data_IF_743056072976
#
_entry.id   IF_743056072976
#
_cell.length_a   1.000
_cell.length_b   1.000
_cell.length_c   1.000
_cell.angle_alpha   90.00
_cell.angle_beta   90.00
_cell.angle_gamma   90.00
#
_symmetry.space_group_name_H-M   'P 1'
#
loop_
_entity.id
_entity.type
_entity.pdbx_description
1 polymer ?
#
# COMPACT_ATOMS: atom_id res chain seq x y z
N UNK A 1 -28.23 19.28 -0.42
CA UNK A 1 -26.90 20.00 -0.51
C UNK A 1 -25.65 19.51 -0.68
N UNK A 2 -25.23 18.26 0.06
CA UNK A 2 -24.08 17.40 -0.20
C UNK A 2 -23.62 17.37 -1.60
N UNK A 3 -24.27 16.85 -3.16
CA UNK A 3 -23.78 17.04 -4.24
C UNK A 3 -23.49 18.32 -4.98
N UNK A 4 -23.41 19.43 -4.41
CA UNK A 4 -24.32 21.19 -4.77
C UNK A 4 -22.20 21.43 -4.50
N UNK A 5 -21.74 21.27 -3.32
CA UNK A 5 -20.58 21.51 -2.77
C UNK A 5 -19.84 20.59 -3.65
N UNK A 6 -20.00 19.65 -3.84
CA UNK A 6 -18.76 18.52 -4.81
C UNK A 6 -18.61 19.07 -6.00
N UNK A 7 -19.40 19.37 -6.85
CA UNK A 7 -19.65 20.45 -7.82
C UNK A 7 -18.96 21.57 -7.75
N UNK A 8 -19.22 22.57 -6.67
CA UNK A 8 -18.66 23.66 -6.69
C UNK A 8 -17.22 23.96 -6.33
N UNK A 9 -16.65 22.74 -5.71
CA UNK A 9 -15.57 22.18 -5.65
C UNK A 9 -14.51 21.85 -6.85
N UNK A 10 -15.30 20.90 -7.43
CA UNK A 10 -14.30 20.53 -8.69
C UNK A 10 -14.27 21.91 -9.40
N UNK A 11 -15.49 22.75 -9.59
CA UNK A 11 -15.04 23.81 -10.48
C UNK A 11 -14.54 25.11 -9.96
N UNK A 12 -14.17 25.27 -8.89
CA UNK A 12 -13.25 26.13 -8.37
C UNK A 12 -11.86 25.27 -8.49
N UNK A 13 -11.86 23.92 -8.32
CA UNK A 13 -10.38 23.69 -8.88
C UNK A 13 -9.67 23.43 -10.74
N UNK A 14 -11.06 23.60 -11.49
CA UNK A 14 -11.29 23.97 -12.78
C UNK A 14 -10.70 25.50 -12.95
N UNK A 15 -11.37 26.31 -12.50
CA UNK A 15 -11.37 27.41 -12.59
C UNK A 15 -10.04 28.25 -12.07
N UNK A 16 -9.63 27.72 -11.00
CA UNK A 16 -8.27 28.14 -10.33
C UNK A 16 -7.06 27.57 -11.68
N UNK A 17 -7.00 26.79 -12.00
CA UNK A 17 -6.46 25.80 -13.43
C UNK A 17 -6.61 26.52 -14.71
N UNK A 18 -7.87 26.81 -15.39
CA UNK A 18 -8.22 27.90 -16.20
C UNK A 18 -7.72 29.52 -16.09
N UNK A 19 -7.67 29.44 -15.01
CA UNK A 19 -7.18 31.52 -14.65
C UNK A 19 -5.71 31.48 -14.51
N UNK A 20 -5.06 30.15 -13.77
CA UNK A 20 -4.23 29.97 -13.97
C UNK A 20 -3.05 30.06 -15.50
N UNK A 21 -3.58 29.34 -15.90
CA UNK A 21 -3.74 28.42 -17.57
C UNK A 21 -3.57 29.67 -18.46
N UNK A 22 -4.74 30.66 -18.36
CA UNK A 22 -4.98 31.81 -19.23
C UNK A 22 -3.99 32.82 -19.36
N UNK A 23 -3.88 32.99 -17.71
CA UNK A 23 -2.54 34.08 -17.54
C UNK A 23 -1.03 33.45 -17.43
N UNK A 24 -0.71 32.51 -18.14
CA UNK A 24 0.14 31.71 -18.27
C UNK A 24 0.40 31.45 -20.02
N UNK A 25 -0.92 31.26 -20.38
CA UNK A 25 -0.67 31.44 -21.91
C UNK A 25 -0.65 32.75 -22.41
N UNK A 26 -1.45 33.68 -21.55
CA UNK A 26 -1.40 35.24 -22.04
C UNK A 26 -0.04 35.76 -21.50
N UNK A 27 1.11 35.10 -20.92
CA UNK A 27 2.13 35.93 -20.66
C UNK A 27 3.61 35.29 -21.04
N UNK A 28 3.41 33.95 -20.77
CA UNK A 28 4.52 32.87 -21.38
C UNK A 28 5.00 31.71 -22.05
N UNK A 29 3.80 32.08 -23.62
CA UNK A 29 3.90 31.05 -24.51
C UNK A 29 5.04 30.99 -25.04
N UNK A 30 5.70 31.50 -25.17
CA UNK A 30 6.98 30.93 -25.97
C UNK A 30 8.51 30.13 -25.43
N UNK A 31 8.15 29.59 -24.30
CA UNK A 31 9.26 28.25 -23.77
C UNK A 31 9.11 27.39 -22.54
N UNK A 32 7.94 26.60 -22.39
CA UNK A 32 7.45 26.01 -21.52
C UNK A 32 6.81 24.46 -21.92
N UNK A 33 7.22 24.15 -23.06
CA UNK A 33 6.08 23.11 -24.00
C UNK A 33 6.51 21.55 -23.07
N UNK A 34 7.15 21.62 -22.10
CA UNK A 34 7.31 20.04 -21.27
C UNK A 34 5.79 20.04 -19.98
N UNK A 35 5.49 21.43 -19.66
CA UNK A 35 4.80 21.70 -18.18
C UNK A 35 3.35 22.16 -19.05
N UNK A 36 3.28 22.87 -20.25
CA UNK A 36 1.85 22.68 -20.70
C UNK A 36 1.42 21.01 -21.09
N UNK A 37 2.49 20.23 -21.65
CA UNK A 37 2.08 18.74 -22.11
C UNK A 37 1.63 18.41 -20.54
N UNK A 38 2.55 18.12 -19.76
CA UNK A 38 2.22 17.37 -18.37
C UNK A 38 0.77 18.05 -17.72
N UNK A 39 -0.31 19.29 -18.29
CA UNK A 39 -1.22 20.01 -17.99
C UNK A 39 -2.12 19.17 -19.02
N UNK A 40 -1.96 19.04 -19.67
CA UNK A 40 -2.74 18.02 -20.67
C UNK A 40 -2.35 16.72 -20.59
N UNK A 41 -1.73 16.29 -19.50
CA UNK A 41 -1.62 14.35 -18.97
C UNK A 41 -2.90 14.03 -19.09
N UNK A 42 -3.26 13.29 -19.72
CA UNK A 42 -4.78 12.37 -19.17
C UNK A 42 -4.34 10.98 -18.57
N UNK A 43 -3.54 10.58 -18.49
CA UNK A 43 -2.86 9.16 -18.14
C UNK A 43 -2.56 9.08 -16.86
N UNK A 44 -1.61 10.55 -16.16
CA UNK A 44 -1.80 10.38 -14.64
C UNK A 44 -2.38 11.90 -14.09
N UNK A 45 -3.63 11.35 -13.26
CA UNK A 45 -4.27 12.13 -12.86
C UNK A 45 -3.46 13.32 -11.80
N UNK A 46 -2.40 12.73 -11.63
CA UNK A 46 -1.52 14.03 -10.44
C UNK A 46 -0.84 14.90 -11.43
N UNK A 47 -0.20 14.43 -12.27
CA UNK A 47 1.02 15.20 -13.50
C UNK A 47 0.03 16.69 -13.38
N UNK A 48 -0.88 16.59 -13.64
CA UNK A 48 -1.84 18.27 -14.14
C UNK A 48 -1.42 18.98 -12.97
N UNK A 49 -1.75 18.40 -12.28
CA UNK A 49 -1.55 19.51 -10.72
C UNK A 49 -0.36 19.40 -10.50
N UNK A 50 0.49 18.86 -10.23
CA UNK A 50 1.75 19.04 -10.08
C UNK A 50 2.85 19.91 -11.17
N UNK A 51 2.05 20.05 -12.69
CA UNK A 51 2.64 21.21 -13.31
C UNK A 51 2.21 22.05 -13.28
N UNK A 52 0.85 22.32 -12.67
CA UNK A 52 0.23 23.78 -12.10
C UNK A 52 1.16 23.99 -11.22
N UNK A 53 1.35 23.61 -10.23
CA UNK A 53 2.00 23.96 -9.08
C UNK A 53 3.41 24.59 -8.83
N UNK A 54 3.92 23.66 -10.15
CA UNK A 54 5.57 24.45 -10.70
C UNK A 54 5.49 25.52 -11.97
N UNK A 55 4.47 25.72 -12.24
CA UNK A 55 3.96 26.88 -13.14
C UNK A 55 4.25 28.16 -12.28
N UNK A 56 3.27 28.20 -10.84
CA UNK A 56 2.73 28.91 -10.21
C UNK A 56 4.42 29.15 -9.49
N UNK A 57 5.16 28.18 -9.13
CA UNK A 57 6.14 28.47 -8.85
C UNK A 57 7.57 29.29 -9.33
N UNK A 58 7.45 28.90 -10.47
CA UNK A 58 8.37 29.76 -11.16
C UNK A 58 7.70 31.11 -11.34
N UNK A 59 6.97 31.18 -11.38
CA UNK A 59 6.03 32.84 -11.55
C UNK A 59 6.49 33.22 -10.06
N UNK A 60 6.39 33.07 -9.13
CA UNK A 60 6.71 33.40 -7.81
C UNK A 60 8.05 34.01 -8.15
N UNK A 61 9.50 32.87 -7.99
CA UNK A 61 10.45 32.82 -7.96
C UNK A 61 10.67 34.56 -9.07
N UNK A 62 10.35 34.30 -10.27
CA UNK A 62 10.42 35.52 -11.63
C UNK A 62 10.14 36.64 -10.88
N UNK A 63 8.46 36.49 -10.05
CA UNK A 63 8.10 37.89 -9.90
C UNK A 63 8.48 38.23 -8.69
N UNK A 64 8.97 37.69 -7.96
CA UNK A 64 8.54 38.05 -6.50
C UNK A 64 10.45 38.12 -5.60
N UNK A 65 11.35 37.46 -6.76
CA UNK A 65 12.54 36.91 -5.92
C UNK A 65 12.45 36.32 -4.56
N UNK A 66 11.52 35.28 -4.83
CA UNK A 66 11.29 34.14 -3.46
C UNK A 66 10.78 34.70 -2.50
N UNK A 67 10.14 35.20 -2.43
CA UNK A 67 9.04 36.47 -1.42
C UNK A 67 8.46 34.76 -0.65
N UNK A 68 8.15 34.62 0.35
CA UNK A 68 6.96 33.57 0.93
C UNK A 68 5.66 34.43 1.19
N UNK A 69 5.01 33.57 0.59
CA UNK A 69 3.19 34.11 0.46
C UNK A 69 2.69 33.01 1.14
N UNK A 70 2.66 32.49 2.27
CA UNK A 70 2.07 31.22 3.12
C UNK A 70 0.44 31.44 2.88
N UNK A 71 -0.15 31.96 2.49
CA UNK A 71 -1.69 31.77 1.65
C UNK A 71 -1.94 31.05 0.73
N UNK A 72 -1.02 31.19 0.07
CA UNK A 72 -0.63 30.79 -1.26
C UNK A 72 -0.20 29.35 -1.37
N UNK A 73 1.01 29.32 -0.58
CA UNK A 73 1.19 27.88 0.15
C UNK A 73 0.68 26.81 0.76
N UNK A 74 -0.30 27.50 0.95
CA UNK A 74 -1.63 27.14 1.78
C UNK A 74 -2.79 26.35 0.50
N UNK A 75 -2.81 27.07 -0.08
CA UNK A 75 -3.94 26.75 -1.46
C UNK A 75 -2.93 26.18 -2.06
N UNK A 76 -1.99 26.19 -2.84
CA UNK A 76 -1.07 25.11 -3.08
C UNK A 76 -0.82 23.77 -2.58
N UNK A 77 -1.19 23.29 -1.49
CA UNK A 77 -1.00 22.68 -0.34
C UNK A 77 -2.58 21.48 -0.56
N UNK A 78 -3.57 22.52 -0.85
CA UNK A 78 -4.62 21.64 -0.91
C UNK A 78 -4.85 21.11 -2.05
N UNK A 79 -4.69 21.90 -3.37
CA UNK A 79 -4.33 21.82 -4.77
C UNK A 79 -3.50 20.07 -4.71
N UNK A 80 -2.34 19.94 -3.68
CA UNK A 80 -1.52 18.75 -3.80
C UNK A 80 -1.94 17.53 -3.11
N UNK A 81 -2.81 18.06 -2.08
CA UNK A 81 -3.04 16.92 -1.21
C UNK A 81 -3.52 15.45 -1.98
N UNK A 82 -4.26 15.47 -2.97
CA UNK A 82 -4.69 13.93 -3.77
C UNK A 82 -3.43 13.27 -3.99
N UNK A 83 -1.98 14.20 -4.47
CA UNK A 83 -1.06 13.22 -5.07
C UNK A 83 -0.23 12.13 -3.84
N UNK A 84 -0.58 12.63 -2.87
CA UNK A 84 0.08 11.70 -1.41
C UNK A 84 -0.51 10.47 -1.54
N UNK A 85 -1.71 10.15 -2.21
CA UNK A 85 -2.61 8.75 -2.56
C UNK A 85 -1.74 8.07 -3.62
N UNK A 86 -0.75 8.79 -4.39
CA UNK A 86 0.51 7.55 -4.87
C UNK A 86 1.39 6.70 -4.50
N UNK A 87 0.97 7.07 -2.90
CA UNK A 87 1.98 6.02 -2.18
C UNK A 87 1.05 4.91 -1.27
N UNK A 88 1.96 3.63 -1.23
CA UNK A 88 0.98 2.54 -0.95
C UNK A 88 0.56 2.18 0.39
N UNK A 89 2.41 2.97 1.45
CA UNK A 89 2.34 2.83 2.67
C UNK A 89 1.54 3.90 3.33
N UNK A 90 0.93 3.41 4.67
CA UNK A 90 0.54 4.71 5.37
C UNK A 90 1.84 5.33 5.88
N UNK A 91 2.24 5.22 6.52
CA UNK A 91 3.30 5.86 7.63
C UNK A 91 4.02 6.67 6.06
N UNK A 92 4.47 5.70 5.52
CA UNK A 92 4.80 6.96 3.84
C UNK A 92 3.85 8.06 3.56
N UNK A 93 3.01 7.92 3.57
CA UNK A 93 1.56 9.02 3.39
C UNK A 93 1.73 10.30 4.38
N UNK A 94 1.63 9.51 5.79
CA UNK A 94 2.27 10.38 7.03
C UNK A 94 3.02 11.49 7.22
N UNK A 95 4.12 10.74 6.70
CA UNK A 95 5.73 11.31 6.86
C UNK A 95 5.43 12.63 5.22
N UNK A 96 4.96 12.14 4.49
CA UNK A 96 4.92 13.36 3.00
C UNK A 96 4.12 14.12 3.32
N UNK A 97 2.87 14.23 3.81
CA UNK A 97 1.96 15.15 4.20
C UNK A 97 1.97 16.21 5.23
N UNK A 98 2.93 15.26 6.28
CA UNK A 98 3.82 16.49 7.62
C UNK A 98 4.32 17.14 6.54
N UNK A 99 5.22 16.52 5.68
CA UNK A 99 6.79 17.51 5.26
C UNK A 99 5.63 18.28 3.95
N UNK A 100 4.78 18.01 3.58
CA UNK A 100 4.41 19.09 2.52
C UNK A 100 3.30 20.30 3.21
N UNK A 101 2.79 19.63 4.39
CA UNK A 101 2.38 21.07 5.41
C UNK A 101 3.44 21.76 5.90
N UNK A 102 4.60 21.18 6.32
CA UNK A 102 5.32 21.93 6.86
C UNK A 102 5.97 23.06 5.09
N UNK A 103 6.62 22.44 4.41
CA UNK A 103 6.44 23.72 3.19
C UNK A 103 5.60 24.26 2.88
N UNK A 104 4.46 24.08 2.66
CA UNK A 104 3.05 25.51 2.46
C UNK A 104 2.98 25.92 3.39
N UNK A 105 3.44 25.96 4.60
CA UNK A 105 3.43 27.20 5.81
C UNK A 105 4.77 28.21 5.50
N UNK A 106 5.60 27.38 4.99
CA UNK A 106 6.33 28.56 4.54
C UNK A 106 6.18 29.17 3.50
N UNK A 107 4.94 29.12 2.78
CA UNK A 107 4.53 29.92 1.50
C UNK A 107 5.47 30.05 0.25
N UNK A 108 6.52 28.96 0.30
CA UNK A 108 7.44 28.97 -0.76
C UNK A 108 7.32 27.96 -1.74
N UNK A 109 6.73 27.58 -3.34
CA UNK A 109 5.84 27.04 -3.50
C UNK A 109 7.14 25.65 -4.22
N UNK A 110 7.89 26.44 -4.21
CA UNK A 110 9.03 25.00 -4.67
C UNK A 110 9.84 24.05 -3.74
N UNK A 111 9.62 24.62 -2.14
CA UNK A 111 9.79 23.77 -1.43
C UNK A 111 8.44 23.25 -1.23
N UNK A 112 7.38 23.32 -1.31
CA UNK A 112 6.30 22.99 -1.23
C UNK A 112 6.30 21.54 -2.42
N UNK A 113 6.82 21.55 -3.97
CA UNK A 113 6.65 20.93 -4.82
C UNK A 113 8.03 20.14 -4.58
N UNK A 114 8.97 20.13 -4.05
CA UNK A 114 9.75 19.13 -3.63
C UNK A 114 9.80 18.29 -2.69
N UNK A 115 8.83 18.16 -1.51
CA UNK A 115 8.36 17.54 -0.55
C UNK A 115 7.07 16.56 -1.15
N UNK A 116 6.20 17.31 -2.39
CA UNK A 116 4.75 16.53 -2.86
C UNK A 116 5.43 15.31 -4.08
N UNK A 117 6.97 16.24 -4.67
CA UNK A 117 7.10 15.25 -5.98
C UNK A 117 8.19 14.99 -5.83
N UNK A 118 8.76 13.90 -5.13
CA UNK A 118 10.22 13.12 -4.73
C UNK A 118 9.61 11.68 -5.73
N UNK A 119 10.13 11.41 -6.82
CA UNK A 119 10.13 10.50 -7.52
C UNK A 119 11.17 9.48 -6.83
N UNK A 120 12.11 9.58 -6.37
CA UNK A 120 12.80 7.95 -5.33
C UNK A 120 11.58 7.56 -4.14
N UNK A 121 11.23 8.68 -3.62
CA UNK A 121 10.53 8.38 -2.24
C UNK A 121 9.26 7.55 -2.77
N UNK A 122 8.33 7.55 -3.79
CA UNK A 122 7.54 7.07 -4.67
C UNK A 122 8.40 5.58 -5.53
N UNK A 123 9.21 5.69 -5.87
CA UNK A 123 9.68 4.34 -6.48
C UNK A 123 10.17 3.06 -5.49
N UNK A 124 10.48 3.74 -4.16
CA UNK A 124 10.84 3.09 -3.20
C UNK A 124 10.02 2.49 -2.38
N UNK A 125 8.79 3.59 -2.16
CA UNK A 125 7.52 2.96 -1.78
C UNK A 125 6.91 1.62 -2.05
N UNK A 126 6.97 1.79 -3.22
CA UNK A 126 6.19 1.01 -4.58
C UNK A 126 7.26 -0.14 -4.61
N UNK A 127 8.33 -0.18 -4.46
CA UNK A 127 9.07 -1.41 -4.53
C UNK A 127 9.01 -2.20 -2.93
N UNK A 128 9.07 -1.22 -1.63
CA UNK A 128 9.08 -2.05 -0.45
C UNK A 128 7.56 -2.52 -0.19
N UNK A 129 6.67 -2.20 -0.94
CA UNK A 129 5.30 -2.77 -0.98
C UNK A 129 4.74 -4.18 -1.70
N UNK A 130 6.01 -3.93 -2.78
CA UNK A 130 6.14 -5.19 -3.81
C UNK A 130 6.47 -6.63 -2.76
N UNK A 131 8.10 -6.16 -2.26
CA UNK A 131 8.59 -6.96 -1.08
C UNK A 131 7.57 -7.55 -0.14
N UNK A 132 6.54 -6.46 0.41
CA UNK A 132 6.01 -7.05 1.61
C UNK A 132 4.43 -8.32 0.87
N UNK A 133 4.17 -8.20 0.07
CA UNK A 133 3.27 -8.13 -0.69
C UNK A 133 3.80 -10.06 -1.34
N UNK A 134 5.13 -10.05 -1.40
CA UNK A 134 5.51 -11.12 -1.69
C UNK A 134 5.93 -12.01 0.09
N UNK A 135 6.26 -11.22 0.28
CA UNK A 135 7.17 -12.07 1.65
C UNK A 135 5.41 -12.38 2.61
N UNK A 136 4.40 -11.70 2.43
CA UNK A 136 2.95 -12.08 2.87
C UNK A 136 2.43 -13.29 1.88
N UNK A 137 2.54 -13.67 0.80
CA UNK A 137 2.36 -14.62 0.40
C UNK A 137 2.84 -16.12 0.46
N UNK A 138 4.17 -15.75 0.55
CA UNK A 138 5.13 -16.83 1.20
C UNK A 138 4.86 -17.34 2.46
N UNK A 139 4.53 -16.30 3.11
CA UNK A 139 4.21 -16.68 4.92
C UNK A 139 2.78 -17.55 4.87
N UNK A 140 1.59 -17.13 3.98
CA UNK A 140 0.24 -18.09 3.91
C UNK A 140 0.77 -19.05 2.86
N UNK A 141 1.62 -19.38 2.19
CA UNK A 141 1.97 -20.66 1.64
C UNK A 141 2.63 -21.68 2.87
N UNK A 142 3.43 -20.95 3.39
CA UNK A 142 4.07 -21.40 4.87
C UNK A 142 2.96 -21.98 5.76
N UNK A 143 2.07 -21.36 6.40
CA UNK A 143 0.70 -21.73 6.99
C UNK A 143 -0.18 -22.39 6.69
N UNK A 144 0.07 -22.63 5.37
CA UNK A 144 -1.07 -23.47 4.61
C UNK A 144 -0.23 -24.91 4.40
N UNK A 145 0.93 -25.25 4.25
CA UNK A 145 1.74 -26.28 4.60
C UNK A 145 1.96 -26.83 6.06
N UNK A 146 2.07 -25.82 6.69
CA UNK A 146 2.06 -26.14 7.93
C UNK A 146 0.26 -27.08 8.61
N UNK A 147 -0.30 -26.31 8.27
CA UNK A 147 -1.35 -26.61 8.50
C UNK A 147 -1.64 -28.37 7.91
N UNK A 148 -1.14 -28.58 6.67
CA UNK A 148 -1.62 -29.53 6.11
C UNK A 148 -0.45 -30.59 6.79
N UNK A 149 0.59 -30.48 7.57
CA UNK A 149 1.67 -31.74 8.30
C UNK A 149 1.06 -31.84 8.96
N UNK A 150 0.75 -30.62 9.98
CA UNK A 150 -0.08 -30.99 11.17
C UNK A 150 -1.11 -31.96 11.31
N UNK A 151 -1.92 -32.40 9.92
CA UNK A 151 -3.02 -32.49 9.93
C UNK A 151 -2.92 -34.05 8.91
N UNK A 152 -1.49 -34.49 8.76
CA UNK A 152 -1.30 -35.52 8.21
C UNK A 152 -0.44 -36.40 9.25
N UNK A 153 0.36 -35.31 10.53
CA UNK A 153 1.09 -36.00 11.53
C UNK A 153 0.09 -36.65 12.56
N UNK A 154 -1.11 -35.91 12.93
CA UNK A 154 -2.22 -36.61 13.36
C UNK A 154 -3.15 -38.15 12.51
N UNK A 155 -3.20 -37.54 11.68
CA UNK A 155 -3.43 -39.45 10.74
C UNK A 155 -2.29 -40.14 10.90
N UNK A 156 -1.07 -39.86 11.04
CA UNK A 156 0.01 -40.97 11.10
C UNK A 156 -0.31 -41.67 12.13
N UNK A 157 -0.10 -40.71 13.52
CA UNK A 157 -0.48 -41.24 14.65
C UNK A 157 -1.22 -41.72 14.92
N UNK A 158 -2.36 -41.69 14.51
CA UNK A 158 -3.52 -42.48 14.78
C UNK A 158 -3.24 -44.17 13.46
N UNK A 159 -3.07 -43.92 12.59
CA UNK A 159 -2.69 -45.12 12.28
C UNK A 159 -1.42 -46.31 12.68
N UNK A 160 -0.23 -45.36 13.05
CA UNK A 160 0.65 -46.21 13.99
C UNK A 160 -0.18 -46.93 15.42
N UNK A 161 -0.76 -45.74 16.14
CA UNK A 161 -1.29 -46.33 17.40
C UNK A 161 -2.12 -47.44 17.22
N UNK A 162 -3.46 -47.30 16.05
CA UNK A 162 -4.15 -48.61 15.59
C UNK A 162 -3.45 -49.74 15.37
N UNK A 163 -2.15 -49.76 14.63
CA UNK A 163 -1.10 -51.01 13.90
C UNK A 163 -0.66 -51.58 15.60
N UNK A 164 0.00 -50.55 16.48
CA UNK A 164 0.57 -50.80 17.63
C UNK A 164 -0.53 -51.64 18.72
N UNK A 165 -1.76 -50.78 18.91
CA UNK A 165 -2.62 -50.75 19.35
C UNK A 165 -2.99 -53.16 18.81
N UNK A 166 -2.94 -53.17 17.90
CA UNK A 166 -4.06 -54.38 17.12
C UNK A 166 -2.66 -55.88 17.47
N UNK A 167 -1.27 -55.17 17.22
CA UNK A 167 -0.44 -56.29 17.64
C UNK A 167 -0.42 -56.64 18.95
N UNK A 168 0.10 -55.79 20.29
CA UNK A 168 -0.50 -55.77 21.53
C UNK A 168 -1.77 -56.84 21.91
N UNK A 169 -3.05 -56.44 21.09
CA UNK A 169 -4.03 -57.20 21.25
C UNK A 169 -4.20 -58.75 20.84
N UNK A 170 -3.17 -58.57 19.76
CA UNK A 170 -3.13 -60.08 19.02
C UNK A 170 -1.98 -61.02 20.27
N UNK A 171 -0.90 -60.25 20.45
CA UNK A 171 -0.11 -60.77 21.68
C UNK A 171 -0.88 -61.30 22.83
N UNK A 172 -1.95 -60.52 23.10
CA UNK A 172 -2.64 -61.00 24.66
C UNK A 172 -3.94 -61.60 24.34
N UNK A 173 -4.30 -61.59 23.13
CA UNK A 173 -4.99 -63.15 22.78
C UNK A 173 -4.47 -64.26 22.48
N UNK A 174 -3.28 -64.41 21.72
CA UNK A 174 -2.64 -65.83 22.07
C UNK A 174 -2.29 -66.07 23.46
N UNK A 175 -1.69 -65.08 24.42
CA UNK A 175 -1.93 -65.77 25.82
C UNK A 175 -2.72 -65.75 27.04
N UNK A 176 -3.62 -65.56 26.51
CA UNK A 176 -5.52 -65.94 26.71
C UNK A 176 -5.89 -67.27 25.94
N UNK A 177 -5.67 -67.32 24.75
CA UNK A 177 -5.80 -68.91 24.30
C UNK A 177 -5.23 -69.94 25.14
N UNK A 178 -3.90 -69.41 24.99
CA UNK A 178 -2.72 -70.80 25.43
C UNK A 178 -3.13 -71.24 26.90
N UNK A 179 -4.12 -69.62 27.93
CA UNK A 179 -4.06 -70.53 28.75
C UNK A 179 -5.54 -70.91 29.01
N UNK A 180 -6.76 -71.16 28.23
CA UNK A 180 -7.91 -72.01 28.46
C UNK A 180 -7.73 -73.01 27.73
N UNK A 181 -6.60 -73.08 26.58
CA UNK A 181 -6.31 -74.74 26.41
C UNK A 181 -5.71 -75.11 27.49
N UNK A 182 -4.43 -75.33 27.95
CA UNK A 182 -4.03 -75.31 29.23
C UNK A 182 -5.07 -75.97 30.61
N UNK A 183 -6.05 -74.63 31.15
CA UNK A 183 -6.88 -75.33 32.14
C UNK A 183 -8.11 -76.25 31.19
N UNK A 184 -8.50 -76.00 30.14
CA UNK A 184 -9.74 -77.44 29.20
C UNK A 184 -8.25 -78.77 29.38
N UNK A 185 -7.50 -78.67 28.97
CA UNK A 185 -6.38 -79.65 29.11
C UNK A 185 -6.17 -80.47 30.84
N UNK A 186 -6.04 -80.00 31.64
CA UNK A 186 -6.41 -79.97 32.83
C UNK A 186 -7.56 -80.48 33.35
N UNK A 187 -8.67 -80.02 33.20
CA UNK A 187 -10.09 -80.73 33.35
C UNK A 187 -10.23 -81.71 32.84
N UNK A 188 -9.89 -82.10 31.37
CA UNK A 188 -10.31 -83.47 30.81
C UNK A 188 -9.40 -84.76 31.01
N UNK A 189 -7.75 -84.49 32.07
CA UNK A 189 -7.30 -85.27 32.48
C UNK A 189 -7.65 -85.70 33.99
#
# INVERSE_FOLDING_TARGET
>A
YLPILIFLGIAAVISVGAIAASYIAAHFASHRDAELRDLDNQVDPYLPVLAAVRLLARIQEKATKVRSYPKLGMLALKLLEPTVRRFFNRGTREKVSGAMRAAGATGRLMELLAAADDQRIVENDARRYQFAVMEFRDLQNRLSRLAMDNTNRAAISRELGAQVASVLSGMLSTVALLGIVLVAFLTSA
#
